data_IF_400239821836
#
_entry.id   IF_400239821836
#
_cell.length_a   1.000
_cell.length_b   1.000
_cell.length_c   1.000
_cell.angle_alpha   90.00
_cell.angle_beta   90.00
_cell.angle_gamma   90.00
#
_symmetry.space_group_name_H-M   'P 1'
#
loop_
_entity.id
_entity.type
_entity.pdbx_description
1 polymer ?
#
# COMPACT_ATOMS: atom_id res chain seq x y z
N UNK A 1 3.76 18.11 16.06
CA UNK A 1 3.35 16.49 16.56
C UNK A 1 2.80 16.03 15.09
N UNK A 2 3.61 15.28 14.49
CA UNK A 2 2.56 14.80 13.40
C UNK A 2 1.59 13.94 13.73
N UNK A 3 0.09 14.13 13.40
CA UNK A 3 -1.06 13.51 14.08
C UNK A 3 -1.34 12.38 13.36
N UNK A 4 -1.20 11.05 13.80
CA UNK A 4 -1.73 9.63 12.96
C UNK A 4 -3.19 9.44 13.63
N UNK A 5 -4.16 8.78 12.63
CA UNK A 5 -5.33 8.68 12.64
C UNK A 5 -5.43 6.83 12.26
N UNK A 6 -6.01 6.43 13.22
CA UNK A 6 -6.47 4.73 12.90
C UNK A 6 -7.69 4.57 12.66
N UNK A 7 -7.28 4.11 11.67
CA UNK A 7 -8.19 3.87 10.36
C UNK A 7 -8.26 1.88 10.39
N UNK A 8 -10.39 1.80 10.54
CA UNK A 8 -11.03 0.64 9.94
C UNK A 8 -10.78 -0.04 8.65
N UNK A 9 -9.79 -0.84 7.72
CA UNK A 9 -10.50 -0.70 6.71
C UNK A 9 -11.36 -2.45 7.09
N UNK A 10 -12.42 -2.62 6.27
CA UNK A 10 -13.02 -3.66 6.48
C UNK A 10 -12.99 -4.37 5.59
N UNK A 11 -13.65 -4.86 4.40
CA UNK A 11 -13.27 -5.45 3.47
C UNK A 11 -12.78 -5.00 2.13
N UNK A 12 -11.78 -5.26 1.41
CA UNK A 12 -10.81 -4.44 0.66
C UNK A 12 -10.73 -5.31 -0.44
N UNK A 13 -10.49 -5.21 -1.90
CA UNK A 13 -9.85 -6.33 -2.91
C UNK A 13 -8.79 -5.56 -3.57
N UNK A 14 -7.87 -6.04 -4.16
CA UNK A 14 -6.33 -5.57 -3.78
C UNK A 14 -6.13 -6.65 -5.19
N UNK A 15 -5.34 -6.16 -6.22
CA UNK A 15 -4.70 -6.60 -7.50
C UNK A 15 -3.22 -6.26 -6.83
N UNK A 16 -2.23 -7.43 -6.50
CA UNK A 16 -0.94 -7.07 -6.23
C UNK A 16 -0.24 -7.86 -7.25
N UNK A 17 1.31 -7.07 -7.63
CA UNK A 17 2.34 -7.50 -8.02
C UNK A 17 3.58 -7.42 -7.44
N UNK A 18 4.23 -8.54 -6.89
CA UNK A 18 5.24 -8.97 -5.87
C UNK A 18 6.19 -8.12 -6.56
N UNK A 19 7.63 -7.69 -6.43
CA UNK A 19 8.51 -6.72 -7.01
C UNK A 19 9.60 -7.21 -6.07
N UNK A 20 10.83 -8.34 -6.79
CA UNK A 20 11.88 -8.48 -5.83
C UNK A 20 12.88 -8.07 -6.37
N UNK A 21 14.57 -8.42 -6.10
CA UNK A 21 15.61 -7.62 -6.73
C UNK A 21 15.95 -6.41 -6.36
N UNK A 22 15.53 -5.60 -6.31
CA UNK A 22 15.46 -4.25 -5.90
C UNK A 22 15.01 -3.32 -4.41
N UNK A 23 15.80 -2.82 -3.65
CA UNK A 23 16.02 -2.33 -2.44
C UNK A 23 15.44 -0.87 -3.03
N UNK A 24 14.98 -0.45 -4.18
CA UNK A 24 14.46 1.18 -4.35
C UNK A 24 12.83 1.10 -4.21
N UNK A 25 12.40 1.66 -3.19
CA UNK A 25 10.66 2.03 -3.43
C UNK A 25 10.31 2.62 -4.80
N UNK A 26 11.01 3.59 -5.59
CA UNK A 26 10.53 4.15 -6.82
C UNK A 26 10.54 3.41 -7.76
N UNK A 27 11.31 2.79 -8.07
CA UNK A 27 12.14 1.57 -8.73
C UNK A 27 11.03 0.48 -8.60
N UNK A 28 10.77 -0.08 -7.66
CA UNK A 28 9.82 -1.36 -7.17
C UNK A 28 8.26 -0.58 -7.45
N UNK A 29 7.77 0.64 -6.99
CA UNK A 29 6.63 0.66 -7.42
C UNK A 29 6.38 1.10 -9.02
N UNK A 30 7.47 1.74 -9.48
CA UNK A 30 7.15 1.86 -11.35
C UNK A 30 7.38 0.67 -11.67
N UNK A 31 7.97 -0.21 -11.47
CA UNK A 31 7.74 -1.69 -12.03
C UNK A 31 6.34 -3.10 -11.80
N UNK A 32 6.02 -2.62 -10.16
CA UNK A 32 4.46 -3.18 -9.82
C UNK A 32 3.99 -2.59 -10.94
N UNK A 33 3.43 -1.09 -10.77
CA UNK A 33 2.27 0.14 -11.24
C UNK A 33 2.47 0.09 -12.38
N UNK A 34 4.03 -0.65 -13.48
CA UNK A 34 3.60 -0.97 -14.84
C UNK A 34 2.79 -2.15 -15.05
N UNK A 35 3.16 -3.60 -14.22
CA UNK A 35 2.13 -4.92 -14.39
C UNK A 35 0.40 -4.58 -14.47
N UNK A 36 0.20 -3.85 -13.32
CA UNK A 36 -0.87 -2.91 -12.54
C UNK A 36 -1.89 -2.42 -13.61
N UNK A 37 -0.83 -1.88 -14.08
CA UNK A 37 -1.33 -1.02 -15.35
C UNK A 37 -1.95 -1.26 -16.32
N UNK A 38 -1.12 -2.47 -16.79
CA UNK A 38 -1.13 -3.09 -18.31
C UNK A 38 -2.67 -4.45 -18.08
N UNK A 39 -2.65 -4.88 -16.59
CA UNK A 39 -4.30 -5.72 -16.05
C UNK A 39 -5.09 -4.67 -16.72
N UNK A 40 -5.38 -3.33 -15.64
CA UNK A 40 -6.23 -1.99 -15.87
C UNK A 40 -6.56 -1.50 -17.53
N UNK A 41 -6.00 -2.05 -18.34
CA UNK A 41 -5.97 -1.52 -19.60
C UNK A 41 -6.17 -2.75 -20.40
N UNK A 42 -6.70 -4.01 -19.75
CA UNK A 42 -7.12 -5.21 -21.00
C UNK A 42 -6.24 -6.32 -21.03
N UNK A 43 -5.20 -5.98 -20.36
CA UNK A 43 -3.94 -6.99 -20.33
C UNK A 43 -5.04 -8.25 -19.40
N UNK A 44 -5.82 -8.88 -19.14
CA UNK A 44 -6.83 -9.83 -18.49
C UNK A 44 -7.63 -10.41 -19.55
N UNK A 45 -8.25 -11.42 -19.25
CA UNK A 45 -9.55 -12.09 -19.89
C UNK A 45 -10.24 -11.93 -20.70
N UNK A 46 -10.84 -10.92 -20.48
CA UNK A 46 -11.74 -10.68 -21.32
C UNK A 46 -11.62 -8.83 -21.72
N UNK A 47 -10.12 -8.39 -21.74
CA UNK A 47 -9.76 -7.08 -22.29
C UNK A 47 -10.69 -6.22 -21.34
N UNK A 48 -10.77 -6.19 -20.16
CA UNK A 48 -12.00 -5.15 -19.96
C UNK A 48 -11.10 -4.25 -19.06
N UNK A 49 -11.31 -2.79 -19.20
CA UNK A 49 -10.78 -1.63 -18.60
C UNK A 49 -11.66 -1.39 -17.97
N UNK A 50 -10.71 -0.56 -16.69
CA UNK A 50 -11.40 -0.28 -15.83
C UNK A 50 -10.27 1.19 -15.20
N UNK A 51 -11.27 1.46 -14.50
CA UNK A 51 -10.85 3.58 -14.10
C UNK A 51 -9.85 3.09 -13.19
N UNK A 52 -8.59 4.46 -13.65
CA UNK A 52 -7.65 3.71 -12.50
C UNK A 52 -8.54 4.67 -10.91
N UNK A 53 -8.03 4.06 -9.67
CA UNK A 53 -8.33 4.52 -8.54
C UNK A 53 -7.29 4.74 -7.98
N UNK A 54 -7.02 5.73 -6.47
CA UNK A 54 -6.07 5.92 -5.79
C UNK A 54 -6.67 5.17 -4.01
N UNK A 55 -5.60 5.34 -3.77
CA UNK A 55 -4.05 5.28 -3.57
C UNK A 55 -3.60 4.30 -4.45
N UNK A 56 -2.46 4.30 -5.33
CA UNK A 56 -1.40 3.18 -5.34
C UNK A 56 -1.01 2.85 -3.87
N UNK A 57 -0.25 1.76 -3.27
CA UNK A 57 -0.02 1.30 -2.57
C UNK A 57 1.70 0.05 -2.84
N UNK A 58 2.99 0.45 -1.69
CA UNK A 58 3.40 -0.38 -1.65
C UNK A 58 3.58 -0.84 -0.44
N UNK A 59 4.09 -1.96 -0.43
CA UNK A 59 4.56 -2.38 0.95
C UNK A 59 5.64 -2.79 1.05
N UNK A 60 6.45 -2.42 2.17
CA UNK A 60 8.18 -3.12 1.87
C UNK A 60 8.17 -4.13 3.21
N UNK A 61 8.68 -5.04 2.84
CA UNK A 61 8.26 -6.23 3.51
C UNK A 61 9.82 -6.81 4.23
N UNK A 62 9.63 -7.24 5.34
CA UNK A 62 10.98 -7.60 5.79
C UNK A 62 11.03 -9.00 5.29
N UNK A 63 11.60 -9.32 4.74
CA UNK A 63 11.76 -10.59 3.94
C UNK A 63 13.54 -11.44 4.01
N UNK A 64 13.53 -12.14 4.55
CA UNK A 64 14.65 -13.02 4.37
C UNK A 64 15.57 -13.41 3.03
N UNK A 65 15.10 -13.42 1.85
CA UNK A 65 14.77 -13.54 0.63
C UNK A 65 16.14 -12.26 -0.43
N UNK A 66 16.12 -11.19 0.37
CA UNK A 66 16.43 -10.05 0.14
C UNK A 66 14.95 -8.94 -0.38
N UNK A 67 15.58 -7.64 -0.85
CA UNK A 67 14.48 -6.85 -0.81
C UNK A 67 13.87 -7.46 -1.82
N UNK A 68 11.90 -7.21 -0.90
CA UNK A 68 10.56 -7.80 -1.23
C UNK A 68 9.89 -6.54 -1.51
N UNK A 69 9.19 -5.67 -2.59
CA UNK A 69 7.88 -4.90 -2.34
C UNK A 69 6.53 -5.58 -2.89
N UNK A 70 5.84 -5.08 -2.52
CA UNK A 70 3.99 -5.56 -2.92
C UNK A 70 3.45 -3.99 -3.41
N UNK A 71 3.65 -3.82 -4.39
CA UNK A 71 2.58 -2.72 -5.37
C UNK A 71 1.26 -3.70 -5.47
N UNK A 72 0.73 -2.70 -4.37
CA UNK A 72 -1.09 -3.16 -5.11
C UNK A 72 -1.93 -2.06 -5.20
N UNK A 73 -2.84 -2.21 -6.41
CA UNK A 73 -3.68 -1.52 -6.86
C UNK A 73 -5.59 -1.81 -6.05
N UNK A 74 -5.94 -0.94 -5.94
CA UNK A 74 -7.86 -0.79 -5.41
C UNK A 74 -8.51 -2.02 -6.53
N UNK A 75 -8.80 -2.34 -6.37
CA UNK A 75 -10.29 -3.08 -6.95
C UNK A 75 -11.34 -2.47 -6.95
N UNK A 76 -12.43 -1.76 -7.41
CA UNK A 76 -13.51 -1.38 -7.71
C UNK A 76 -14.41 -2.78 -6.98
N UNK A 77 -15.55 -2.40 -6.35
CA UNK A 77 -16.57 -2.73 -5.34
C UNK A 77 -17.34 -4.02 -6.52
N UNK A 78 -17.61 -3.50 -7.67
CA UNK A 78 -18.01 -3.93 -8.63
C UNK A 78 -17.21 -4.87 -9.76
N UNK A 79 -15.92 -5.31 -9.17
CA UNK A 79 -15.04 -6.34 -9.70
C UNK A 79 -14.82 -7.28 -8.49
N UNK A 80 -15.27 -7.09 -7.78
CA UNK A 80 -14.71 -7.31 -6.33
C UNK A 80 -15.14 -8.87 -6.24
N UNK A 81 -15.96 -9.37 -6.78
CA UNK A 81 -16.73 -10.93 -6.71
C UNK A 81 -16.21 -11.95 -7.53
N UNK A 82 -15.88 -11.13 -9.28
CA UNK A 82 -15.25 -11.82 -10.51
C UNK A 82 -14.80 -10.65 -11.10
N UNK A 83 -13.26 -10.39 -10.66
CA UNK A 83 -12.36 -9.95 -11.52
C UNK A 83 -12.12 -10.69 -13.06
N UNK A 84 -12.30 -10.31 -13.55
CA UNK A 84 -10.98 -10.52 -15.15
C UNK A 84 -9.63 -11.38 -14.52
N UNK A 85 -9.33 -12.53 -15.09
CA UNK A 85 -8.01 -12.90 -14.79
C UNK A 85 -6.89 -12.21 -15.44
N UNK A 86 -6.18 -12.02 -14.79
CA UNK A 86 -4.75 -11.10 -15.37
C UNK A 86 -4.26 -12.27 -16.34
N UNK A 87 -3.42 -11.77 -17.19
CA UNK A 87 -2.19 -12.50 -18.66
C UNK A 87 -1.54 -13.22 -17.47
N UNK A 88 -1.07 -14.30 -18.01
CA UNK A 88 0.27 -15.20 -16.80
C UNK A 88 1.31 -14.33 -16.83
N UNK A 89 1.66 -13.79 -17.72
CA UNK A 89 3.22 -12.92 -18.03
C UNK A 89 3.10 -11.68 -16.91
N UNK A 90 1.84 -11.22 -16.46
CA UNK A 90 1.64 -10.06 -15.60
C UNK A 90 2.13 -10.49 -14.47
N UNK A 91 2.03 -11.18 -13.62
CA UNK A 91 2.98 -12.16 -12.19
C UNK A 91 2.07 -11.13 -11.52
N UNK A 92 0.57 -11.29 -11.62
CA UNK A 92 0.04 -10.46 -10.67
C UNK A 92 -1.01 -11.10 -9.99
N UNK A 93 -1.11 -11.14 -8.93
CA UNK A 93 -2.31 -11.69 -8.02
C UNK A 93 -3.46 -10.68 -7.18
N UNK A 94 -4.72 -11.69 -6.90
CA UNK A 94 -5.61 -10.94 -5.97
C UNK A 94 -5.50 -11.11 -4.51
N UNK A 95 -5.72 -10.17 -4.09
CA UNK A 95 -5.95 -10.70 -1.99
C UNK A 95 -6.83 -9.65 -1.65
N UNK A 96 -7.43 -10.20 -1.03
CA UNK A 96 -8.35 -10.05 -0.37
C UNK A 96 -7.95 -9.67 1.33
N UNK A 97 -8.53 -8.48 1.46
CA UNK A 97 -8.07 -8.09 3.22
C UNK A 97 -9.84 -8.07 3.61
N UNK A 98 -9.84 -9.06 4.71
CA UNK A 98 -10.99 -9.04 5.34
C UNK A 98 -11.44 -7.86 6.36
N UNK A 99 -9.84 -7.51 7.62
CA UNK A 99 -10.93 -6.45 8.10
C UNK A 99 -8.91 -5.81 8.96
N UNK A 100 -8.77 -4.62 8.26
CA UNK A 100 -7.82 -4.07 8.74
C UNK A 100 -7.26 -3.03 9.42
N UNK A 101 -6.74 -2.88 10.60
CA UNK A 101 -6.41 -1.83 11.72
C UNK A 101 -4.94 -0.93 11.09
N UNK A 102 -5.56 -0.07 10.59
CA UNK A 102 -3.91 0.70 9.96
C UNK A 102 -3.40 2.38 10.68
N UNK A 103 -2.60 2.02 11.10
CA UNK A 103 -2.02 3.55 11.84
C UNK A 103 -1.51 4.59 10.96
N UNK A 104 -2.01 5.26 10.46
CA UNK A 104 -1.76 6.25 9.08
C UNK A 104 -0.86 7.67 9.59
N UNK A 105 0.25 7.88 9.23
CA UNK A 105 0.72 9.47 8.71
C UNK A 105 0.53 9.97 7.44
N UNK A 106 0.23 11.15 7.76
CA UNK A 106 0.35 11.57 6.55
C UNK A 106 1.04 12.77 5.88
N UNK A 107 1.74 12.60 4.71
CA UNK A 107 3.08 13.62 4.67
C UNK A 107 3.13 14.10 3.27
N UNK A 108 3.31 15.40 3.08
CA UNK A 108 3.39 16.29 1.42
C UNK A 108 4.79 15.79 0.83
N UNK A 109 4.34 16.03 -0.55
CA UNK A 109 5.79 16.24 -1.50
C UNK A 109 5.86 14.76 -2.12
N UNK A 110 6.94 14.26 -2.61
CA UNK A 110 7.33 12.73 -2.88
C UNK A 110 7.65 12.15 -2.37
N UNK A 111 7.17 10.80 -2.56
CA UNK A 111 7.64 9.49 -1.81
C UNK A 111 8.37 9.19 -2.62
N UNK A 112 9.91 9.42 -1.83
CA UNK A 112 11.24 8.82 -2.10
C UNK A 112 12.20 8.16 -1.29
N UNK A 113 13.32 6.77 -1.93
CA UNK A 113 14.29 6.32 -1.10
C UNK A 113 14.99 7.22 0.02
N UNK A 114 14.96 8.61 -0.51
CA UNK A 114 15.87 9.11 0.58
C UNK A 114 14.56 9.99 2.19
N UNK A 115 13.33 10.18 2.07
CA UNK A 115 13.00 10.33 2.88
C UNK A 115 11.31 9.55 3.66
N UNK A 116 11.40 8.32 2.55
CA UNK A 116 9.70 7.35 3.82
C UNK A 116 10.44 6.95 5.04
N UNK A 117 12.03 6.67 5.07
CA UNK A 117 12.00 6.04 6.42
C UNK A 117 11.59 7.19 7.80
N UNK A 118 12.44 8.92 7.10
CA UNK A 118 12.06 9.57 8.43
C UNK A 118 10.31 9.89 8.70
N UNK A 119 9.90 9.73 7.63
CA UNK A 119 7.90 9.44 7.64
C UNK A 119 7.30 8.21 8.96
N UNK A 120 8.40 7.25 7.98
CA UNK A 120 7.88 5.98 9.20
C UNK A 120 8.41 6.09 10.14
N UNK A 121 9.40 6.61 10.61
CA UNK A 121 10.12 6.78 11.92
C UNK A 121 9.33 7.86 12.77
N UNK A 122 9.10 8.66 12.03
CA UNK A 122 7.85 9.98 12.38
C UNK A 122 6.45 8.90 13.06
N UNK A 123 5.77 8.32 12.28
CA UNK A 123 4.82 7.46 12.82
C UNK A 123 5.00 6.60 13.70
N UNK A 124 5.91 5.94 14.12
CA UNK A 124 6.41 4.57 14.97
C UNK A 124 6.71 5.57 15.81
N UNK A 125 7.30 6.69 16.57
CA UNK A 125 7.83 7.29 17.27
C UNK A 125 6.35 7.73 17.95
N UNK A 126 5.77 8.14 16.97
CA UNK A 126 4.04 8.65 17.93
C UNK A 126 2.89 7.64 18.03
N UNK A 127 3.38 6.83 17.27
CA UNK A 127 2.24 5.52 17.86
C UNK A 127 3.00 4.73 18.65
N UNK A 128 4.25 4.50 18.91
CA UNK A 128 5.15 3.93 20.55
C UNK A 128 4.04 4.45 21.52
N UNK A 129 4.03 5.74 22.18
CA UNK A 129 3.79 6.52 22.89
C UNK A 129 2.44 6.42 23.52
N UNK A 130 1.60 5.75 22.30
CA UNK A 130 0.38 5.34 22.43
C UNK A 130 -0.39 3.71 22.47
N UNK A 131 0.65 3.16 21.85
CA UNK A 131 0.92 1.58 21.70
C UNK A 131 2.18 0.84 21.51
N UNK A 132 2.83 0.74 22.80
CA UNK A 132 4.13 0.35 22.78
C UNK A 132 4.85 -1.05 22.20
N UNK A 133 3.64 -1.76 22.05
CA UNK A 133 3.29 -3.30 21.00
C UNK A 133 3.98 -2.85 19.35
N UNK A 134 3.43 -1.48 19.04
CA UNK A 134 3.74 -1.35 18.12
C UNK A 134 5.10 -1.56 17.63
N UNK A 135 6.72 -0.80 18.38
CA UNK A 135 7.59 -1.71 18.06
C UNK A 135 8.50 -1.86 17.24
N UNK A 136 7.74 -3.82 17.43
CA UNK A 136 7.73 -4.65 16.69
C UNK A 136 7.08 -5.00 14.98
N UNK A 137 6.69 -3.99 14.96
CA UNK A 137 5.95 -3.71 13.48
C UNK A 137 7.15 -3.28 12.54
N UNK A 138 7.42 -4.35 11.97
CA UNK A 138 8.98 -3.89 10.84
C UNK A 138 8.42 -3.82 9.33
N UNK A 139 7.46 -4.16 9.16
CA UNK A 139 6.39 -3.76 7.82
C UNK A 139 5.65 -2.32 7.69
N UNK A 140 5.80 -1.86 6.67
CA UNK A 140 5.02 -0.41 6.58
C UNK A 140 4.60 -0.61 4.84
N UNK A 141 3.23 0.45 4.72
CA UNK A 141 3.19 0.50 3.40
C UNK A 141 3.59 2.04 3.05
N UNK A 142 3.57 2.24 2.00
CA UNK A 142 3.16 3.63 1.58
C UNK A 142 2.22 3.99 0.30
N UNK A 143 1.16 4.73 0.36
CA UNK A 143 -0.11 5.11 0.00
C UNK A 143 0.16 6.09 -0.98
N UNK A 144 0.20 6.22 -1.90
CA UNK A 144 0.45 7.69 -2.84
C UNK A 144 -1.16 7.69 -3.96
N UNK A 145 -1.17 8.94 -3.59
CA UNK A 145 -3.21 9.49 -3.96
C UNK A 145 -2.83 9.93 -5.56
N UNK A 146 -1.50 11.19 -5.92
CA UNK A 146 -1.69 11.41 -6.77
C UNK A 146 -0.64 10.98 -7.94
N UNK A 147 -0.99 11.33 -9.35
CA UNK A 147 -0.47 10.27 -10.37
C UNK A 147 1.14 11.42 -10.49
N UNK A 148 1.90 11.14 -11.40
CA UNK A 148 3.21 11.68 -11.07
C UNK A 148 3.35 12.85 -12.24
N UNK A 149 2.19 13.48 -12.71
CA UNK A 149 1.78 14.76 -13.17
C UNK A 149 1.35 16.03 -12.02
N UNK A 150 1.78 15.20 -10.92
CA UNK A 150 0.74 16.55 -9.85
C UNK A 150 2.46 16.89 -9.28
N UNK A 151 2.57 18.11 -9.47
CA UNK A 151 3.81 18.74 -9.32
C UNK A 151 4.09 19.21 -7.79
N UNK A 152 2.72 19.25 -7.46
CA UNK A 152 3.00 19.86 -5.88
C UNK A 152 1.47 19.60 -5.66
N UNK A 153 1.23 19.69 -4.34
CA UNK A 153 0.03 19.37 -3.61
C UNK A 153 -0.64 18.19 -3.43
N UNK A 154 0.77 17.52 -3.23
CA UNK A 154 0.96 15.93 -3.21
C UNK A 154 0.61 15.36 -1.61
N UNK A 155 -0.25 14.47 -1.63
CA UNK A 155 -0.72 13.98 -0.72
C UNK A 155 -0.01 12.12 -0.77
N UNK A 156 0.55 12.14 0.61
CA UNK A 156 1.12 10.68 0.59
C UNK A 156 0.82 9.69 2.44
N UNK A 157 0.90 9.05 2.11
CA UNK A 157 0.61 8.35 3.34
C UNK A 157 1.85 7.36 4.20
N UNK A 158 2.18 6.99 4.93
CA UNK A 158 2.82 5.94 5.74
C UNK A 158 1.48 4.99 6.31
N UNK A 159 1.94 3.81 6.07
CA UNK A 159 0.26 2.82 6.91
C UNK A 159 1.11 1.65 7.61
N UNK A 160 0.78 1.58 9.34
CA UNK A 160 1.23 0.30 9.90
C UNK A 160 0.00 -0.27 10.52
N UNK A 161 0.70 -1.59 9.89
CA UNK A 161 -0.65 -2.47 10.45
C UNK A 161 -0.55 -2.85 11.27
N UNK A 162 -1.42 -2.54 12.39
CA UNK A 162 -1.75 -2.77 13.95
C UNK A 162 -2.59 -3.72 14.20
N UNK A 163 -3.45 -4.28 13.82
CA UNK A 163 -4.75 -5.48 14.02
C UNK A 163 -3.96 -5.99 15.13
N UNK A 164 -2.96 -6.84 14.94
CA UNK A 164 -2.05 -7.49 15.78
C UNK A 164 -2.23 -7.05 17.33
N UNK A 165 -1.64 -5.65 17.38
CA UNK A 165 -1.14 -4.76 18.59
C UNK A 165 -2.75 -4.45 19.24
N UNK A 166 -3.97 -3.83 18.49
CA UNK A 166 -5.00 -3.13 19.04
C UNK A 166 -5.96 -4.59 19.76
N UNK A 167 -6.11 -4.60 20.89
CA UNK A 167 -6.87 -5.80 21.88
C UNK A 167 -8.15 -5.32 22.01
N UNK A 168 -8.79 -4.02 21.67
CA UNK A 168 -9.95 -3.55 22.14
C UNK A 168 -10.65 -3.11 20.76
N UNK A 169 -10.24 -3.50 19.70
CA UNK A 169 -10.74 -3.31 18.00
C UNK A 169 -10.25 -2.06 17.40
N UNK A 170 -10.84 -1.98 16.62
CA UNK A 170 -10.28 -0.42 15.77
C UNK A 170 -10.34 0.53 16.31
N UNK A 171 -10.31 0.88 17.48
CA UNK A 171 -10.56 2.45 17.81
C UNK A 171 -10.58 3.76 16.80
N UNK A 172 -10.95 4.23 16.30
CA UNK A 172 -10.78 5.30 15.44
C UNK A 172 -10.37 7.14 16.41
N UNK A 173 -9.39 6.80 15.91
CA UNK A 173 -9.09 8.08 16.33
C UNK A 173 -7.96 9.02 15.16
#
# INVERSE_FOLDING_TARGET
MNEFEIRQYKQVSWISALVQGTASFEKSTQQGFHRLYQYIHGANSNSSHFLITSPVTTTIMASTRGPERLVRYYLPSMYTENPPLPNSELDVQFEKWRSNCLAVGRFSGFAKDDNINKEVEALKSSLNKYLPKSSAISEYTVAQYNSSRHLSGRLNEVWLDVSAVTSEGCQRR
#
